data_IF_160463345363
#
_entry.id   IF_160463345363
#
_cell.length_a   1.000
_cell.length_b   1.000
_cell.length_c   1.000
_cell.angle_alpha   90.00
_cell.angle_beta   90.00
_cell.angle_gamma   90.00
#
_symmetry.space_group_name_H-M   'P 1'
#
loop_
_entity.id
_entity.type
_entity.pdbx_description
1 polymer ?
#
# COMPACT_ATOMS: atom_id res chain seq x y z
N UNK A 1 34.55 -2.84 -4.32
CA UNK A 1 33.74 -3.04 -5.36
C UNK A 1 34.08 -4.26 -5.61
N UNK A 2 35.05 -5.01 -5.39
CA UNK A 2 35.10 -6.86 -5.81
C UNK A 2 33.46 -7.47 -4.88
N UNK A 3 33.04 -7.08 -3.92
CA UNK A 3 31.90 -7.50 -3.07
C UNK A 3 30.51 -7.19 -2.65
N UNK A 4 30.21 -6.10 -3.99
CA UNK A 4 29.07 -5.56 -4.27
C UNK A 4 28.71 -6.12 -5.28
N UNK A 5 29.64 -6.32 -6.07
CA UNK A 5 28.94 -7.10 -7.62
C UNK A 5 28.89 -8.89 -7.48
N UNK A 6 29.31 -9.45 -5.82
CA UNK A 6 29.28 -10.37 -5.80
C UNK A 6 27.66 -10.46 -5.22
N UNK A 7 27.13 -9.83 -4.28
CA UNK A 7 26.37 -9.17 -3.86
C UNK A 7 24.67 -9.14 -4.74
N UNK A 8 24.95 -8.77 -5.76
CA UNK A 8 24.23 -8.25 -7.03
C UNK A 8 24.09 -9.54 -7.70
N UNK A 9 25.11 -10.22 -8.13
CA UNK A 9 24.88 -11.49 -8.70
C UNK A 9 24.08 -12.82 -8.15
N UNK A 10 24.38 -12.88 -6.38
CA UNK A 10 23.61 -13.87 -5.70
C UNK A 10 21.75 -13.13 -5.23
N UNK A 11 21.70 -12.25 -6.01
CA UNK A 11 20.50 -11.65 -6.39
C UNK A 11 19.64 -11.70 -7.74
N UNK A 12 21.07 -12.29 -8.82
CA UNK A 12 20.51 -12.48 -10.38
C UNK A 12 20.23 -13.71 -10.95
N UNK A 13 20.50 -14.97 -9.34
CA UNK A 13 20.65 -16.37 -9.37
C UNK A 13 18.87 -17.13 -8.79
N UNK A 14 17.98 -16.52 -9.18
CA UNK A 14 16.46 -17.05 -9.19
C UNK A 14 16.61 -18.54 -9.94
N UNK A 15 16.65 -19.31 -9.36
CA UNK A 15 17.03 -20.87 -9.87
C UNK A 15 15.59 -20.71 -11.12
N UNK A 16 15.98 -21.51 -12.65
CA UNK A 16 15.01 -21.33 -13.40
C UNK A 16 15.08 -22.60 -12.80
N UNK A 17 13.31 -22.59 -12.75
CA UNK A 17 12.89 -24.12 -12.87
C UNK A 17 12.32 -24.56 -14.57
N UNK A 18 13.06 -25.25 -14.82
CA UNK A 18 12.97 -26.12 -15.98
C UNK A 18 11.82 -26.32 -16.22
N UNK A 19 11.04 -26.34 -17.56
CA UNK A 19 10.12 -26.42 -17.86
C UNK A 19 9.87 -27.98 -18.47
N UNK A 20 8.81 -28.87 -17.78
CA UNK A 20 8.42 -29.75 -18.32
C UNK A 20 8.11 -30.46 -19.59
N UNK A 21 8.46 -31.39 -20.44
CA UNK A 21 8.18 -31.33 -21.78
C UNK A 21 6.71 -31.09 -22.27
N UNK A 22 6.60 -30.29 -23.44
CA UNK A 22 5.11 -29.36 -23.65
C UNK A 22 3.87 -30.74 -24.14
N UNK A 23 4.34 -31.66 -24.10
CA UNK A 23 3.21 -33.08 -24.71
C UNK A 23 2.07 -33.17 -23.64
N UNK A 24 2.12 -33.11 -22.39
CA UNK A 24 1.28 -33.94 -21.58
C UNK A 24 0.44 -32.38 -21.26
N UNK A 25 0.82 -31.06 -20.53
CA UNK A 25 0.65 -30.37 -20.07
C UNK A 25 -0.47 -30.06 -20.76
N UNK A 26 -0.26 -29.49 -22.11
CA UNK A 26 -1.24 -29.06 -22.92
C UNK A 26 -2.12 -30.05 -23.26
N UNK A 27 -2.41 -31.46 -23.42
CA UNK A 27 -4.11 -32.10 -23.36
C UNK A 27 -4.44 -32.25 -21.76
N UNK A 28 -3.57 -31.77 -21.04
CA UNK A 28 -4.71 -31.63 -19.14
C UNK A 28 -5.51 -30.41 -19.63
N UNK A 29 -5.13 -29.72 -20.30
CA UNK A 29 -5.91 -28.39 -20.46
C UNK A 29 -6.63 -28.12 -21.23
N UNK A 30 -6.99 -29.59 -22.11
CA UNK A 30 -8.27 -29.58 -23.05
C UNK A 30 -8.77 -30.73 -22.36
N UNK A 31 -9.13 -31.36 -21.22
CA UNK A 31 -9.91 -32.24 -20.44
C UNK A 31 -10.81 -31.12 -19.91
N UNK A 32 -12.05 -31.94 -19.67
CA UNK A 32 -13.41 -31.08 -19.07
C UNK A 32 -12.94 -31.58 -17.20
N UNK A 33 -13.71 -31.03 -16.46
CA UNK A 33 -13.50 -30.47 -15.04
C UNK A 33 -13.91 -32.62 -14.23
N UNK A 34 -14.90 -33.38 -15.47
CA UNK A 34 -15.46 -34.50 -14.70
C UNK A 34 -13.85 -35.70 -15.32
N UNK A 35 -13.48 -35.18 -16.44
CA UNK A 35 -12.17 -36.33 -17.15
C UNK A 35 -11.27 -35.83 -16.21
N UNK A 36 -10.61 -34.74 -15.43
CA UNK A 36 -9.96 -34.58 -14.76
C UNK A 36 -10.36 -35.11 -13.26
N UNK A 37 -11.32 -35.13 -12.38
CA UNK A 37 -11.55 -35.44 -11.17
C UNK A 37 -11.27 -36.96 -11.03
N UNK A 38 -11.43 -37.92 -12.43
CA UNK A 38 -11.50 -39.22 -12.65
C UNK A 38 -9.96 -39.97 -12.94
N UNK A 39 -9.33 -38.75 -13.61
CA UNK A 39 -7.85 -38.93 -13.43
C UNK A 39 -7.24 -38.65 -11.83
N UNK A 40 -7.60 -37.50 -11.50
CA UNK A 40 -7.29 -37.36 -9.72
C UNK A 40 -7.51 -38.94 -8.99
N UNK A 41 -8.64 -39.18 -9.03
CA UNK A 41 -9.08 -40.17 -8.35
C UNK A 41 -8.29 -41.45 -7.98
N UNK A 42 -7.96 -41.50 -10.23
CA UNK A 42 -7.50 -42.57 -10.02
C UNK A 42 -5.74 -42.49 -9.33
N UNK A 43 -5.33 -41.20 -9.71
CA UNK A 43 -4.02 -41.28 -9.24
C UNK A 43 -3.84 -41.18 -7.55
N UNK A 44 -5.11 -40.75 -6.73
CA UNK A 44 -5.22 -40.98 -4.86
C UNK A 44 -5.01 -42.72 -4.79
N UNK A 45 -5.89 -43.01 -5.67
CA UNK A 45 -5.90 -44.80 -5.47
C UNK A 45 -4.62 -45.44 -5.84
N UNK A 46 -3.95 -44.75 -6.87
CA UNK A 46 -2.57 -45.85 -7.36
C UNK A 46 -1.88 -45.63 -6.19
N UNK A 47 -1.52 -43.99 -6.18
CA UNK A 47 -0.41 -43.90 -4.51
C UNK A 47 -1.06 -44.06 -3.16
N UNK A 48 -2.08 -44.76 -2.87
CA UNK A 48 -2.57 -45.44 -1.93
C UNK A 48 -2.77 -46.59 -1.85
N UNK A 49 -2.08 -47.47 -2.64
CA UNK A 49 -1.78 -48.87 -2.63
C UNK A 49 -3.48 -49.65 -2.86
N UNK A 50 -3.86 -49.21 -3.25
CA UNK A 50 -5.92 -49.46 -4.01
C UNK A 50 -5.86 -49.72 -5.22
N UNK A 51 -6.63 -51.11 -5.51
CA UNK A 51 -6.84 -51.58 -6.88
C UNK A 51 -7.59 -50.11 -7.59
N UNK A 52 -6.79 -49.30 -8.24
CA UNK A 52 -7.06 -48.29 -9.50
C UNK A 52 -7.32 -48.42 -10.86
N UNK A 53 -7.00 -50.02 -11.49
CA UNK A 53 -7.32 -50.46 -12.40
C UNK A 53 -8.42 -50.92 -12.33
N UNK A 54 -9.40 -51.44 -11.29
CA UNK A 54 -10.90 -51.66 -11.67
C UNK A 54 -11.64 -50.16 -11.21
N UNK A 55 -11.32 -48.94 -10.69
CA UNK A 55 -11.62 -47.57 -11.22
C UNK A 55 -11.55 -47.42 -12.35
N UNK A 56 -10.44 -47.28 -13.18
CA UNK A 56 -10.29 -47.03 -13.89
C UNK A 56 -10.71 -47.95 -15.30
N UNK A 57 -11.14 -49.07 -15.34
CA UNK A 57 -12.31 -49.83 -16.31
C UNK A 57 -13.12 -49.52 -15.97
N UNK A 58 -14.26 -48.73 -15.22
CA UNK A 58 -15.84 -48.21 -14.91
C UNK A 58 -15.55 -47.19 -15.77
N UNK A 59 -14.28 -46.10 -16.46
CA UNK A 59 -14.44 -44.64 -16.38
C UNK A 59 -13.84 -44.83 -17.46
N UNK A 60 -13.24 -45.76 -18.02
CA UNK A 60 -12.39 -45.97 -19.67
C UNK A 60 -13.35 -45.09 -21.25
N UNK A 61 -14.42 -45.60 -20.52
CA UNK A 61 -15.77 -45.20 -21.67
C UNK A 61 -15.06 -43.23 -21.77
N UNK A 62 -14.76 -42.75 -20.82
CA UNK A 62 -14.70 -41.01 -20.73
C UNK A 62 -13.00 -40.66 -21.73
N UNK A 63 -12.36 -41.73 -21.80
CA UNK A 63 -11.23 -41.43 -22.48
C UNK A 63 -10.59 -42.89 -23.69
N UNK A 64 -11.21 -42.57 -24.07
CA UNK A 64 -11.35 -43.51 -25.68
C UNK A 64 -9.79 -43.91 -26.34
N UNK A 65 -9.22 -42.27 -26.12
CA UNK A 65 -8.11 -42.31 -26.87
C UNK A 65 -6.97 -42.56 -26.13
N UNK A 66 -7.17 -42.72 -25.17
CA UNK A 66 -5.51 -43.21 -23.72
C UNK A 66 -4.95 -44.20 -23.72
N UNK A 67 -3.56 -44.36 -24.19
CA UNK A 67 -3.25 -45.29 -23.99
C UNK A 67 -2.75 -45.41 -22.00
N UNK A 68 -2.46 -46.40 -21.47
CA UNK A 68 -1.65 -46.68 -19.82
C UNK A 68 -0.82 -45.80 -19.72
N UNK A 69 0.27 -45.63 -20.36
CA UNK A 69 1.76 -44.92 -20.19
C UNK A 69 0.86 -43.55 -20.04
N UNK A 70 0.43 -42.80 -20.80
CA UNK A 70 -0.05 -41.58 -20.94
C UNK A 70 -1.04 -41.36 -20.25
N UNK A 71 -2.07 -42.69 -19.71
CA UNK A 71 -2.90 -42.00 -18.42
C UNK A 71 -2.31 -41.75 -17.06
N UNK A 72 -1.03 -42.59 -16.83
CA UNK A 72 -0.35 -42.51 -15.65
C UNK A 72 0.24 -41.11 -15.41
N UNK A 73 0.45 -40.89 -16.77
CA UNK A 73 1.74 -39.53 -16.78
C UNK A 73 0.53 -38.56 -16.55
N UNK A 74 -0.61 -38.48 -17.11
CA UNK A 74 -1.75 -37.26 -17.06
C UNK A 74 -2.18 -37.18 -15.71
N UNK A 75 -2.45 -38.05 -14.66
CA UNK A 75 -3.17 -38.40 -13.25
C UNK A 75 -1.98 -38.07 -12.46
N UNK A 76 -0.52 -38.38 -12.68
CA UNK A 76 -0.06 -37.99 -12.14
C UNK A 76 0.36 -36.23 -11.94
N UNK A 77 0.44 -35.62 -13.11
CA UNK A 77 0.24 -34.64 -13.19
C UNK A 77 -0.82 -33.66 -12.99
N UNK A 78 -2.27 -34.39 -13.13
CA UNK A 78 -3.30 -33.41 -12.45
C UNK A 78 -3.21 -33.63 -10.63
N UNK A 79 -2.84 -34.59 -9.94
CA UNK A 79 -2.52 -35.29 -8.63
C UNK A 79 -1.52 -33.77 -8.24
N UNK A 80 -0.36 -33.52 -9.00
CA UNK A 80 0.46 -33.14 -8.56
C UNK A 80 0.31 -31.21 -8.59
N UNK A 81 -1.18 -31.11 -9.95
CA UNK A 81 -1.37 -29.41 -9.64
C UNK A 81 -2.21 -29.41 -9.43
N UNK A 82 -3.18 -30.78 -8.61
CA UNK A 82 -4.45 -30.19 -8.11
C UNK A 82 -4.74 -29.37 -6.87
N UNK A 83 -5.08 -28.87 -5.60
CA UNK A 83 -5.71 -28.19 -5.06
C UNK A 83 -7.15 -28.32 -4.02
N UNK A 84 -6.40 -29.28 -3.13
CA UNK A 84 -7.60 -29.81 -2.39
C UNK A 84 -8.65 -28.80 -1.89
N UNK A 85 -9.90 -28.13 -2.74
CA UNK A 85 -10.80 -27.40 -1.64
C UNK A 85 -11.41 -27.64 -0.69
N UNK A 86 -10.63 -27.50 0.64
CA UNK A 86 -11.90 -27.92 1.56
C UNK A 86 -12.76 -26.77 1.96
N UNK A 87 -14.00 -27.04 1.32
CA UNK A 87 -15.18 -25.87 1.58
C UNK A 87 -15.71 -26.41 2.99
N UNK A 88 -15.53 -25.94 3.99
CA UNK A 88 -16.20 -26.19 5.15
C UNK A 88 -17.14 -25.78 5.41
N UNK A 89 -18.55 -26.56 5.85
CA UNK A 89 -19.98 -26.48 5.66
C UNK A 89 -20.35 -25.63 6.66
N UNK A 90 -19.47 -24.74 7.86
CA UNK A 90 -20.00 -23.87 8.57
C UNK A 90 -18.66 -22.88 8.49
N UNK A 91 -19.19 -21.67 8.85
CA UNK A 91 -17.77 -20.42 8.77
C UNK A 91 -17.22 -21.15 9.92
N UNK A 92 -16.18 -21.69 10.02
CA UNK A 92 -15.16 -22.93 11.30
C UNK A 92 -14.26 -21.78 12.10
N UNK A 93 -13.74 -22.54 12.96
CA UNK A 93 -12.72 -21.71 14.08
C UNK A 93 -11.25 -21.74 13.24
N UNK A 94 -11.11 -22.66 11.84
CA UNK A 94 -10.22 -22.88 10.88
C UNK A 94 -9.77 -21.35 10.23
N UNK A 95 -11.34 -20.94 9.95
CA UNK A 95 -11.14 -19.92 8.71
C UNK A 95 -10.75 -18.56 10.25
N UNK A 96 -11.55 -18.43 10.91
CA UNK A 96 -10.79 -17.73 12.23
C UNK A 96 -9.24 -17.72 12.10
N UNK A 97 -8.56 -18.63 12.06
CA UNK A 97 -7.34 -19.01 12.67
C UNK A 97 -6.44 -18.77 11.45
N UNK A 98 -6.90 -19.07 10.20
CA UNK A 98 -6.47 -18.42 9.15
C UNK A 98 -6.37 -17.04 8.77
N UNK A 99 -7.23 -16.11 9.05
CA UNK A 99 -7.68 -14.89 9.43
C UNK A 99 -6.52 -14.34 10.11
N UNK A 100 -6.57 -14.93 11.74
CA UNK A 100 -5.81 -14.51 12.66
C UNK A 100 -4.20 -14.90 12.39
N UNK A 101 -3.86 -15.86 11.40
CA UNK A 101 -2.51 -16.25 11.14
C UNK A 101 -2.57 -15.41 10.24
N UNK A 102 -2.98 -14.92 9.29
CA UNK A 102 -2.30 -13.31 8.17
C UNK A 102 -2.59 -11.90 9.28
N UNK A 103 -3.72 -11.78 10.22
CA UNK A 103 -3.19 -10.74 11.03
C UNK A 103 -1.72 -10.64 11.76
N UNK A 104 -1.25 -11.95 12.07
CA UNK A 104 0.15 -12.14 12.89
C UNK A 104 1.05 -11.80 11.78
N UNK A 105 1.03 -12.65 10.61
CA UNK A 105 2.03 -12.17 9.74
C UNK A 105 2.34 -10.71 9.05
N UNK A 106 1.09 -9.98 8.61
CA UNK A 106 0.80 -8.99 8.35
C UNK A 106 1.51 -7.68 9.13
N UNK A 107 1.26 -7.88 10.44
CA UNK A 107 2.05 -7.15 11.77
C UNK A 107 3.53 -7.46 11.94
N UNK A 108 4.33 -8.53 11.26
CA UNK A 108 5.52 -8.61 11.23
C UNK A 108 5.70 -8.00 10.00
N UNK A 109 5.03 -7.76 8.84
CA UNK A 109 5.58 -7.35 7.97
C UNK A 109 5.13 -5.69 7.89
N UNK A 110 4.72 -5.04 8.51
CA UNK A 110 4.28 -3.83 9.15
C UNK A 110 6.03 -3.79 10.34
N UNK A 111 6.21 -4.75 10.68
CA UNK A 111 7.64 -4.13 11.10
C UNK A 111 8.56 -4.18 10.46
N UNK A 112 8.42 -5.05 9.48
CA UNK A 112 9.64 -4.97 8.15
C UNK A 112 9.62 -3.82 7.50
N UNK A 113 8.39 -3.44 7.13
CA UNK A 113 8.54 -2.22 6.46
C UNK A 113 8.77 -0.93 7.42
N UNK A 114 8.87 -0.60 8.51
CA UNK A 114 9.23 0.33 9.45
C UNK A 114 10.97 0.20 9.57
N UNK A 115 11.29 -0.75 9.65
CA UNK A 115 13.12 -1.04 9.75
C UNK A 115 13.57 -1.05 8.18
N UNK A 116 12.76 -1.50 7.00
CA UNK A 116 13.43 -0.71 5.71
C UNK A 116 12.93 0.63 5.88
N UNK A 117 11.82 1.61 5.71
CA UNK A 117 12.18 2.74 6.42
C UNK A 117 13.15 3.41 6.93
N UNK A 118 13.36 2.84 7.80
CA UNK A 118 14.72 3.14 8.83
C UNK A 118 15.91 3.47 8.01
N UNK A 119 16.03 1.70 6.76
CA UNK A 119 17.26 2.05 6.38
C UNK A 119 17.26 3.21 5.25
N UNK A 120 16.05 2.93 4.33
CA UNK A 120 16.34 4.05 3.77
C UNK A 120 16.43 5.39 4.14
N UNK A 121 16.12 5.50 5.37
CA UNK A 121 16.06 7.24 6.22
C UNK A 121 17.45 7.62 6.40
N UNK A 122 18.27 6.31 6.67
CA UNK A 122 19.71 5.94 6.84
C UNK A 122 20.42 6.36 5.45
N UNK A 123 20.07 5.47 3.97
CA UNK A 123 20.58 5.94 3.27
C UNK A 123 20.44 7.19 2.58
N UNK A 124 19.44 7.80 2.90
CA UNK A 124 19.33 9.23 2.45
C UNK A 124 20.33 10.39 3.05
N UNK A 125 20.94 10.10 4.23
CA UNK A 125 22.29 10.73 4.61
C UNK A 125 23.58 10.62 3.94
N UNK A 126 23.55 9.27 3.39
CA UNK A 126 24.54 9.21 2.56
C UNK A 126 24.78 9.32 1.03
N UNK A 127 23.22 9.58 0.45
CA UNK A 127 23.27 10.02 -0.73
C UNK A 127 23.38 11.25 -1.59
N UNK A 128 23.47 11.89 -0.58
CA UNK A 128 24.33 13.31 -0.80
C UNK A 128 25.84 13.06 -1.14
N UNK A 129 26.31 12.30 -0.93
CA UNK A 129 28.04 12.23 -0.86
C UNK A 129 28.39 11.20 -1.84
N UNK A 130 27.09 9.86 -2.51
CA UNK A 130 27.09 9.27 -3.48
C UNK A 130 27.06 10.24 -4.75
N UNK A 131 25.99 11.01 -5.14
CA UNK A 131 25.61 11.71 -5.44
C UNK A 131 26.98 12.94 -6.18
N UNK A 132 27.60 13.35 -5.21
CA UNK A 132 28.50 14.06 -5.09
C UNK A 132 29.94 13.42 -5.64
N UNK A 133 30.11 12.10 -5.60
CA UNK A 133 31.27 11.36 -6.41
C UNK A 133 30.94 11.15 -7.95
N UNK A 134 29.63 10.93 -8.06
CA UNK A 134 29.04 10.83 -9.32
C UNK A 134 29.22 12.23 -10.21
N UNK A 135 28.80 13.37 -9.69
CA UNK A 135 28.81 14.49 -10.38
C UNK A 135 30.58 14.56 -10.38
N UNK A 136 31.30 14.29 -9.60
CA UNK A 136 32.72 14.77 -9.64
C UNK A 136 33.55 13.98 -10.92
N UNK A 137 32.79 12.84 -10.90
CA UNK A 137 32.89 11.77 -11.93
C UNK A 137 32.90 11.89 -13.30
N UNK A 138 31.59 12.78 -13.47
CA UNK A 138 30.85 12.84 -14.79
C UNK A 138 30.99 14.40 -15.58
N UNK A 139 31.28 15.28 -14.24
CA UNK A 139 31.25 16.98 -14.93
C UNK A 139 31.67 17.48 -16.29
N UNK A 140 32.96 16.31 -16.84
CA UNK A 140 33.41 17.14 -17.90
C UNK A 140 32.28 16.85 -19.29
N UNK A 141 31.74 15.68 -19.15
CA UNK A 141 30.83 15.18 -19.71
C UNK A 141 29.43 15.78 -19.46
N UNK A 142 28.91 16.38 -18.48
CA UNK A 142 27.53 16.66 -17.99
C UNK A 142 27.51 18.41 -18.58
N UNK A 143 28.65 18.80 -18.54
CA UNK A 143 29.01 20.37 -18.78
C UNK A 143 29.05 20.09 -20.85
N UNK A 144 29.52 19.72 -21.69
CA UNK A 144 28.97 19.74 -22.65
C UNK A 144 28.31 18.88 -23.50
N UNK A 145 27.32 17.78 -23.16
CA UNK A 145 25.55 17.33 -23.40
C UNK A 145 25.24 17.34 -23.23
N UNK A 146 24.99 18.42 -22.14
CA UNK A 146 23.60 18.37 -21.15
C UNK A 146 23.53 20.06 -21.15
N UNK A 147 22.46 21.14 -21.71
CA UNK A 147 21.33 22.21 -21.54
C UNK A 147 20.91 21.56 -20.55
N UNK A 148 20.43 22.27 -19.25
CA UNK A 148 19.71 21.86 -17.93
C UNK A 148 18.56 22.08 -18.43
N UNK A 149 17.46 22.94 -19.39
CA UNK A 149 16.39 22.73 -20.08
C UNK A 149 16.41 21.33 -20.53
N UNK A 150 17.03 20.89 -21.90
CA UNK A 150 17.06 19.77 -22.66
C UNK A 150 16.72 18.71 -21.76
N UNK A 151 17.85 18.29 -20.79
CA UNK A 151 17.71 17.37 -20.03
C UNK A 151 16.30 17.27 -19.20
N UNK A 152 16.03 18.21 -18.13
CA UNK A 152 14.78 18.12 -17.82
C UNK A 152 13.36 17.56 -19.35
N UNK A 153 13.39 17.96 -20.25
CA UNK A 153 12.40 17.92 -21.19
C UNK A 153 12.93 16.43 -22.04
N UNK A 154 14.06 16.01 -22.08
CA UNK A 154 14.88 14.37 -22.00
C UNK A 154 13.90 13.28 -21.29
N UNK A 155 14.07 13.57 -19.56
CA UNK A 155 13.92 13.39 -18.79
C UNK A 155 12.30 13.04 -18.38
N UNK A 156 11.68 14.05 -18.97
CA UNK A 156 9.92 14.69 -18.91
C UNK A 156 9.77 12.64 -20.18
N UNK A 157 9.96 13.16 -21.18
CA UNK A 157 9.95 12.17 -22.28
C UNK A 157 9.96 10.78 -21.49
N UNK A 158 11.21 10.43 -21.13
CA UNK A 158 11.47 9.06 -20.36
C UNK A 158 10.63 8.79 -19.34
N UNK A 159 10.13 9.70 -18.88
CA UNK A 159 9.20 9.29 -17.92
C UNK A 159 7.95 9.23 -18.15
N UNK A 160 6.98 9.60 -19.62
CA UNK A 160 6.13 9.73 -20.40
C UNK A 160 6.36 7.67 -21.13
N UNK A 161 7.63 7.88 -21.51
CA UNK A 161 7.66 6.22 -21.87
C UNK A 161 7.53 4.99 -21.13
N UNK A 162 7.97 5.46 -19.56
CA UNK A 162 8.36 4.61 -18.54
C UNK A 162 6.55 3.97 -18.30
N UNK A 163 5.77 5.42 -18.14
CA UNK A 163 4.42 4.87 -18.33
C UNK A 163 3.89 4.05 -18.78
N UNK A 164 4.24 4.30 -20.08
CA UNK A 164 3.38 4.12 -21.07
C UNK A 164 3.45 2.02 -21.87
N UNK A 165 5.19 2.12 -21.32
CA UNK A 165 5.74 0.43 -21.72
C UNK A 165 5.50 -0.11 -20.31
N UNK A 166 4.99 0.41 -19.48
CA UNK A 166 5.32 -0.08 -18.02
C UNK A 166 3.71 -0.52 -17.94
N UNK A 167 3.05 -0.28 -18.48
CA UNK A 167 1.34 -0.72 -18.55
C UNK A 167 1.19 -1.91 -19.80
N UNK A 168 2.30 -2.06 -20.30
CA UNK A 168 2.22 -3.25 -21.08
C UNK A 168 3.41 -4.82 -20.47
N UNK A 169 3.72 -4.48 -19.33
CA UNK A 169 4.50 -5.08 -19.04
C UNK A 169 3.86 -6.23 -17.94
N UNK A 170 4.41 -7.47 -18.57
CA UNK A 170 3.10 -8.64 -17.62
C UNK A 170 3.47 -8.60 -16.25
N UNK A 171 5.15 -9.06 -15.88
CA UNK A 171 5.44 -9.11 -14.67
C UNK A 171 5.20 -7.29 -13.49
N UNK A 172 4.38 -8.13 -12.70
CA UNK A 172 3.90 -6.82 -11.64
C UNK A 172 4.79 -6.10 -10.81
N UNK A 173 6.03 -6.29 -10.69
CA UNK A 173 6.91 -6.08 -9.94
C UNK A 173 7.82 -5.18 -10.83
N UNK A 174 8.16 -5.66 -12.13
CA UNK A 174 9.03 -4.60 -13.23
C UNK A 174 7.83 -3.31 -13.65
N UNK A 175 6.22 -3.93 -13.90
CA UNK A 175 5.62 -2.91 -14.21
C UNK A 175 5.97 -2.19 -13.15
N UNK A 176 4.97 -2.14 -11.80
CA UNK A 176 5.48 -1.39 -11.35
C UNK A 176 6.24 -0.37 -10.50
N UNK A 177 7.55 -0.91 -10.86
CA UNK A 177 8.34 -0.14 -10.83
C UNK A 177 9.02 0.87 -11.66
N UNK A 178 8.86 0.49 -12.96
CA UNK A 178 8.50 1.62 -13.94
C UNK A 178 7.83 2.70 -14.04
N UNK A 179 6.36 1.80 -13.95
CA UNK A 179 5.25 2.79 -14.09
C UNK A 179 6.15 3.90 -12.80
N UNK A 180 6.19 3.82 -11.60
CA UNK A 180 6.32 4.15 -10.67
C UNK A 180 7.65 4.91 -11.17
N UNK A 181 8.97 5.00 -11.61
CA UNK A 181 9.61 5.56 -12.08
C UNK A 181 9.55 7.11 -12.90
N UNK A 182 8.22 6.47 -13.93
CA UNK A 182 8.05 7.20 -14.81
C UNK A 182 7.39 8.60 -13.66
N UNK A 183 6.13 8.60 -12.66
CA UNK A 183 5.12 9.15 -12.48
C UNK A 183 6.39 10.29 -11.20
N UNK A 184 7.59 9.56 -11.07
CA UNK A 184 8.80 10.24 -10.31
C UNK A 184 9.15 11.41 -11.08
N UNK A 185 9.67 10.77 -12.21
CA UNK A 185 9.87 11.48 -13.31
C UNK A 185 9.25 12.90 -13.81
N UNK A 186 7.72 12.30 -14.45
CA UNK A 186 6.64 13.40 -14.73
C UNK A 186 6.40 14.39 -13.62
N UNK A 187 6.13 14.39 -12.12
CA UNK A 187 6.57 15.06 -11.17
C UNK A 187 7.39 16.21 -11.45
N UNK A 188 8.56 15.19 -10.83
CA UNK A 188 9.94 16.42 -10.89
C UNK A 188 10.34 16.80 -12.11
N UNK A 189 10.02 16.77 -13.23
CA UNK A 189 10.67 17.54 -14.31
C UNK A 189 9.05 17.91 -14.72
N UNK A 190 7.46 18.27 -14.55
CA UNK A 190 6.93 19.03 -14.62
C UNK A 190 7.22 20.36 -13.53
N UNK A 191 7.41 19.92 -12.61
CA UNK A 191 7.65 20.94 -11.62
C UNK A 191 8.88 22.05 -11.74
N UNK A 192 9.77 21.27 -12.25
CA UNK A 192 11.00 21.91 -12.70
C UNK A 192 10.90 23.10 -13.97
N UNK A 193 10.05 22.81 -14.93
CA UNK A 193 9.39 23.28 -16.51
C UNK A 193 8.49 24.89 -15.76
N UNK A 194 7.96 24.33 -14.84
CA UNK A 194 6.86 25.53 -14.25
C UNK A 194 7.14 26.26 -13.42
N UNK A 195 8.21 25.87 -12.33
CA UNK A 195 9.09 26.79 -11.22
C UNK A 195 10.42 27.52 -12.08
N UNK A 196 10.90 27.04 -13.36
CA UNK A 196 12.38 27.06 -14.13
C UNK A 196 13.46 27.15 -13.28
N UNK A 197 13.19 26.44 -12.21
CA UNK A 197 14.06 25.39 -11.30
C UNK A 197 14.76 24.24 -11.35
N UNK A 198 15.94 24.24 -12.30
CA UNK A 198 15.72 22.80 -12.65
C UNK A 198 17.40 22.15 -11.76
N UNK A 199 17.54 22.59 -10.51
CA UNK A 199 18.25 22.00 -9.18
C UNK A 199 17.04 21.14 -8.47
N UNK A 200 17.31 19.88 -8.44
CA UNK A 200 16.72 19.49 -7.13
C UNK A 200 16.37 19.44 -5.78
N UNK A 201 17.39 20.16 -5.26
CA UNK A 201 17.49 20.48 -4.29
C UNK A 201 16.78 21.64 -3.58
N UNK A 202 16.75 22.51 -5.10
CA UNK A 202 16.17 23.89 -4.69
C UNK A 202 14.07 23.54 -4.64
N UNK A 203 14.24 22.82 -5.56
CA UNK A 203 12.32 22.29 -5.85
C UNK A 203 11.98 21.96 -4.73
N UNK A 204 12.71 21.21 -4.07
CA UNK A 204 12.15 20.15 -2.61
C UNK A 204 12.07 20.98 -1.60
N UNK A 205 13.22 21.87 -1.25
CA UNK A 205 12.96 23.27 -0.08
C UNK A 205 11.71 24.12 -0.60
N UNK A 206 11.42 24.11 -1.96
CA UNK A 206 10.96 25.60 -2.41
C UNK A 206 8.94 24.33 -2.25
N UNK A 207 9.00 23.45 -2.66
CA UNK A 207 7.31 22.40 -2.12
C UNK A 207 7.74 22.46 -0.63
N UNK A 208 8.78 22.37 -0.04
CA UNK A 208 8.28 22.47 1.64
C UNK A 208 7.61 23.62 2.12
N UNK A 209 8.72 24.70 1.77
CA UNK A 209 8.31 26.08 2.18
C UNK A 209 6.81 26.56 1.68
N UNK A 210 6.79 26.52 0.01
CA UNK A 210 5.81 27.44 -0.40
C UNK A 210 4.61 26.25 -0.27
N UNK A 211 4.42 25.53 -0.23
CA UNK A 211 2.81 24.45 0.28
C UNK A 211 2.28 25.15 1.41
N UNK A 212 2.81 26.01 1.93
CA UNK A 212 2.58 26.64 3.19
C UNK A 212 2.48 28.07 3.65
N UNK A 213 3.09 28.80 1.94
CA UNK A 213 3.18 29.96 1.99
C UNK A 213 2.03 30.89 1.60
N UNK A 214 2.14 32.34 1.51
CA UNK A 214 1.05 32.75 1.34
C UNK A 214 0.37 33.00 0.31
N UNK A 215 1.47 32.55 -1.18
CA UNK A 215 1.64 33.19 -2.38
C UNK A 215 0.81 31.84 -3.32
N UNK A 216 -0.23 32.12 -3.99
CA UNK A 216 -1.40 30.93 -3.92
C UNK A 216 -1.15 29.97 -5.33
N UNK A 217 -0.18 31.37 -5.96
CA UNK A 217 0.72 31.15 -7.75
C UNK A 217 1.87 30.27 -7.80
N UNK A 218 2.12 30.59 -6.67
CA UNK A 218 3.71 29.85 -7.03
C UNK A 218 3.43 28.15 -6.46
N UNK A 219 2.24 27.93 -5.50
CA UNK A 219 1.67 26.54 -5.40
C UNK A 219 1.00 25.83 -6.53
N UNK A 220 0.51 26.96 -7.33
CA UNK A 220 -0.24 26.27 -8.18
C UNK A 220 0.67 25.51 -9.18
N UNK A 221 2.17 26.60 -9.38
CA UNK A 221 3.08 25.90 -10.10
C UNK A 221 4.03 25.24 -10.21
N UNK A 222 4.31 25.19 -8.61
CA UNK A 222 5.01 23.95 -8.08
C UNK A 222 4.41 22.33 -7.67
N UNK A 223 3.33 22.47 -7.36
CA UNK A 223 1.90 21.50 -6.76
C UNK A 223 1.33 21.04 -7.65
N UNK A 224 0.04 21.93 -8.09
CA UNK A 224 -1.14 21.70 -8.43
C UNK A 224 -1.09 21.08 -10.45
N UNK A 225 -0.33 21.92 -10.99
CA UNK A 225 -0.06 21.73 -12.76
C UNK A 225 0.74 19.79 -12.35
N UNK A 226 1.73 19.80 -11.86
CA UNK A 226 2.51 18.58 -11.66
C UNK A 226 1.34 17.92 -11.05
N UNK A 227 0.56 17.73 -9.70
CA UNK A 227 -0.47 17.15 -9.45
C UNK A 227 -1.21 16.24 -10.79
N UNK A 228 -1.99 17.37 -11.43
CA UNK A 228 -2.63 17.18 -12.33
C UNK A 228 -1.93 16.49 -13.67
N UNK A 229 -0.97 16.51 -13.84
CA UNK A 229 -0.64 15.73 -15.31
C UNK A 229 0.05 14.29 -14.54
N UNK A 230 0.02 14.22 -13.86
CA UNK A 230 0.50 13.23 -12.34
C UNK A 230 -0.72 12.00 -12.44
N UNK A 231 -2.18 12.60 -11.76
CA UNK A 231 -3.33 12.41 -12.02
C UNK A 231 -3.93 11.60 -13.09
N UNK A 232 -3.92 12.51 -14.58
CA UNK A 232 -3.86 12.03 -15.65
C UNK A 232 -3.21 10.60 -16.12
N UNK A 233 -1.56 10.63 -15.87
CA UNK A 233 -0.86 9.71 -16.03
C UNK A 233 -1.89 8.76 -15.00
N UNK A 234 -1.85 8.34 -14.07
CA UNK A 234 -2.52 7.75 -13.09
C UNK A 234 -3.69 6.67 -13.35
N UNK A 235 -4.89 8.18 -13.87
CA UNK A 235 -5.80 7.13 -14.48
C UNK A 235 -5.74 6.43 -15.88
N UNK A 236 -4.68 6.55 -16.56
CA UNK A 236 -4.04 6.16 -18.01
C UNK A 236 -3.95 4.72 -17.75
N UNK A 237 -2.99 4.57 -16.58
CA UNK A 237 -2.72 3.56 -15.95
C UNK A 237 -3.47 2.20 -15.35
N UNK A 238 -4.38 3.31 -14.66
CA UNK A 238 -5.74 2.27 -14.15
C UNK A 238 -6.60 1.92 -15.17
N UNK A 239 -6.63 3.00 -16.25
CA UNK A 239 -7.25 2.50 -17.63
C UNK A 239 -6.85 0.78 -18.39
N UNK A 240 -5.35 1.59 -18.59
CA UNK A 240 -4.72 -0.07 -18.99
C UNK A 240 -4.54 -1.36 -18.16
N UNK A 241 -3.96 -1.43 -16.74
CA UNK A 241 -4.17 -2.42 -16.01
C UNK A 241 -5.33 -2.36 -15.28
N UNK A 242 -6.97 -2.11 -15.19
CA UNK A 242 -7.35 -2.21 -13.95
C UNK A 242 -7.52 -2.90 -13.08
N UNK A 243 -6.95 -4.55 -13.14
CA UNK A 243 -6.43 -5.58 -12.10
C UNK A 243 -5.51 -4.80 -10.57
N UNK A 244 -4.32 -3.64 -11.14
CA UNK A 244 -3.68 -3.55 -10.14
C UNK A 244 -4.08 -2.22 -9.05
N UNK A 245 -5.01 -2.78 -8.34
CA UNK A 245 -6.19 -2.17 -7.63
C UNK A 245 -5.43 -0.65 -6.57
N UNK A 246 -4.11 -1.01 -6.52
CA UNK A 246 -2.93 -0.07 -5.83
C UNK A 246 -3.09 1.36 -6.24
N UNK A 247 -3.35 1.56 -7.50
CA UNK A 247 -3.19 2.74 -8.48
C UNK A 247 -4.30 3.14 -7.72
N UNK A 248 -5.69 2.92 -7.40
CA UNK A 248 -6.95 3.88 -6.88
C UNK A 248 -6.32 4.52 -5.77
N UNK A 249 -5.56 3.98 -4.94
CA UNK A 249 -5.20 4.99 -3.55
C UNK A 249 -4.53 5.89 -4.31
N UNK A 250 -3.07 5.87 -5.02
CA UNK A 250 -2.49 6.89 -5.34
C UNK A 250 -3.33 7.59 -6.12
N UNK A 251 -4.02 7.64 -7.40
CA UNK A 251 -5.07 8.39 -8.01
C UNK A 251 -5.70 9.35 -6.74
N UNK A 252 -5.92 8.64 -5.71
CA UNK A 252 -7.18 9.66 -4.73
C UNK A 252 -6.16 10.57 -4.05
N UNK A 253 -5.09 10.28 -3.37
CA UNK A 253 -3.63 11.07 -3.04
C UNK A 253 -3.38 12.15 -4.05
N UNK A 254 -2.98 12.28 -5.30
CA UNK A 254 -2.62 12.77 -5.97
C UNK A 254 -3.78 13.60 -6.30
N UNK A 255 -4.98 13.42 -6.76
CA UNK A 255 -5.92 13.76 -7.07
C UNK A 255 -6.10 15.16 -5.75
N UNK A 256 -6.41 14.42 -5.17
CA UNK A 256 -6.52 15.70 -3.16
C UNK A 256 -5.60 16.64 -3.27
N UNK A 257 -4.46 16.14 -3.79
CA UNK A 257 -3.64 17.14 -3.64
C UNK A 257 -3.62 18.63 -4.83
N UNK A 258 -3.86 17.93 -5.82
CA UNK A 258 -4.37 18.55 -6.76
C UNK A 258 -5.63 19.97 -6.24
N UNK A 259 -6.67 19.36 -5.95
CA UNK A 259 -7.39 20.07 -5.28
C UNK A 259 -7.19 21.09 -4.22
N UNK A 260 -6.03 20.53 -3.69
CA UNK A 260 -6.01 21.52 -2.27
C UNK A 260 -4.98 22.47 -2.39
N UNK A 261 -4.20 21.96 -3.45
CA UNK A 261 -3.26 23.33 -3.87
C UNK A 261 -4.07 24.34 -4.78
N UNK A 262 -5.39 24.36 -4.85
CA UNK A 262 -5.93 25.53 -5.76
C UNK A 262 -6.29 26.40 -5.00
N UNK A 263 -6.11 27.73 -5.75
CA UNK A 263 -6.33 28.95 -4.64
C UNK A 263 -7.69 29.25 -4.01
N UNK A 264 -8.33 28.69 -4.79
CA UNK A 264 -10.52 28.75 -3.99
C UNK A 264 -10.36 28.31 -2.97
N UNK A 265 -9.48 26.93 -2.37
CA UNK A 265 -9.65 25.90 -1.24
C UNK A 265 -8.72 26.44 0.00
N UNK A 266 -7.70 27.34 -0.30
CA UNK A 266 -6.87 28.61 0.63
C UNK A 266 -7.77 29.75 0.60
N UNK A 267 -8.62 30.11 -0.14
CA UNK A 267 -9.70 31.17 0.35
C UNK A 267 -10.21 30.91 1.29
N UNK A 268 -11.54 29.64 1.12
CA UNK A 268 -12.04 28.66 2.52
C UNK A 268 -12.13 27.85 3.31
N UNK A 269 -10.55 27.92 3.47
CA UNK A 269 -10.02 27.49 4.64
C UNK A 269 -10.03 28.01 5.67
N UNK A 270 -10.35 29.14 6.11
CA UNK A 270 -11.03 29.90 7.35
C UNK A 270 -12.36 29.36 7.67
N UNK A 271 -12.84 29.23 6.57
CA UNK A 271 -14.70 29.18 7.25
C UNK A 271 -14.57 27.37 7.60
N UNK A 272 -13.63 26.99 6.76
CA UNK A 272 -13.78 24.93 6.86
C UNK A 272 -13.20 24.53 8.30
N UNK A 273 -11.68 24.65 8.31
CA UNK A 273 -11.33 24.29 9.85
C UNK A 273 -12.20 24.31 10.70
N UNK A 274 -12.55 25.55 11.05
CA UNK A 274 -13.42 25.39 12.86
C UNK A 274 -14.22 24.37 12.81
N UNK A 275 -14.44 23.35 11.92
CA UNK A 275 -15.92 22.26 12.24
C UNK A 275 -14.91 21.32 12.84
N UNK A 276 -13.38 21.13 12.63
CA UNK A 276 -12.70 20.24 13.37
C UNK A 276 -11.62 21.09 14.38
N UNK A 277 -11.19 22.02 14.87
CA UNK A 277 -10.94 23.11 15.14
C UNK A 277 -11.17 23.88 15.84
N UNK A 278 -12.59 24.12 16.73
CA UNK A 278 -13.52 25.23 16.67
C UNK A 278 -13.15 26.45 17.77
N UNK A 279 -12.23 25.98 18.68
CA UNK A 279 -11.77 27.58 19.63
C UNK A 279 -10.24 27.51 19.07
N UNK A 280 -10.59 28.86 18.97
CA UNK A 280 -9.19 29.40 18.13
C UNK A 280 -8.22 29.72 19.16
N UNK A 281 -7.23 28.96 18.58
CA UNK A 281 -5.42 28.82 19.81
C UNK A 281 -4.49 29.14 18.47
N UNK A 282 -3.75 30.84 18.67
CA UNK A 282 -2.95 31.47 17.97
C UNK A 282 -1.79 30.21 17.95
N UNK A 283 -1.07 29.47 19.14
CA UNK A 283 0.30 28.56 18.86
C UNK A 283 0.12 27.14 18.32
N UNK A 284 -1.85 27.27 17.68
CA UNK A 284 -1.72 26.16 16.66
C UNK A 284 -0.91 26.26 15.46
N UNK A 285 0.01 25.17 14.88
CA UNK A 285 0.86 25.54 13.60
C UNK A 285 -0.42 25.65 12.16
N UNK A 286 0.02 26.26 11.82
CA UNK A 286 -1.08 26.80 10.25
C UNK A 286 -1.24 25.68 9.70
N UNK A 287 0.33 24.53 9.49
CA UNK A 287 -0.23 23.27 8.82
C UNK A 287 -1.09 22.14 9.34
N UNK A 288 -1.82 22.21 11.22
CA UNK A 288 -3.17 21.51 11.38
C UNK A 288 -4.12 22.09 10.60
N UNK A 289 -4.11 23.65 10.70
CA UNK A 289 -5.01 23.90 10.38
C UNK A 289 -5.70 23.95 8.78
N UNK A 290 -5.23 23.58 8.38
CA UNK A 290 -4.81 23.06 6.83
C UNK A 290 -5.00 21.50 6.55
N UNK A 291 -4.42 20.90 7.15
CA UNK A 291 -4.96 19.64 7.28
C UNK A 291 -6.13 19.45 7.84
N UNK A 292 -6.98 19.81 8.51
CA UNK A 292 -8.06 19.95 9.01
C UNK A 292 -8.98 20.32 8.69
N UNK A 293 -8.82 21.33 7.78
CA UNK A 293 -9.65 21.72 6.64
C UNK A 293 -9.57 20.43 5.21
N UNK A 294 -8.41 20.39 5.10
CA UNK A 294 -8.54 19.14 3.90
C UNK A 294 -9.76 18.03 4.27
N UNK A 295 -9.21 17.10 5.99
CA UNK A 295 -9.87 16.44 6.43
C UNK A 295 -11.67 16.68 6.08
N UNK A 296 -12.03 17.90 6.42
CA UNK A 296 -13.60 18.13 6.19
C UNK A 296 -13.89 18.33 4.96
N UNK A 297 -13.01 18.31 3.60
CA UNK A 297 -13.03 18.17 2.72
C UNK A 297 -13.10 16.83 2.18
N UNK A 298 -12.09 15.63 2.38
CA UNK A 298 -11.76 14.41 2.10
C UNK A 298 -13.26 13.83 2.79
N UNK A 299 -13.80 14.18 3.87
CA UNK A 299 -15.11 14.02 4.15
C UNK A 299 -16.57 13.88 3.38
N UNK A 300 -16.39 15.05 3.23
CA UNK A 300 -17.70 15.89 2.24
C UNK A 300 -17.31 14.89 0.58
N UNK A 301 -16.34 14.40 0.32
CA UNK A 301 -15.72 13.65 -1.22
C UNK A 301 -16.50 12.81 -0.86
N UNK A 302 -16.00 12.20 0.40
CA UNK A 302 -16.37 10.55 0.75
C UNK A 302 -17.57 10.35 1.14
N UNK A 303 -18.34 11.27 1.51
CA UNK A 303 -19.71 11.22 1.74
C UNK A 303 -20.63 10.88 0.49
N UNK A 304 -20.37 11.88 -0.63
CA UNK A 304 -20.64 11.79 -2.04
C UNK A 304 -20.44 10.71 -2.58
N UNK A 305 -19.38 10.12 -2.58
CA UNK A 305 -18.91 8.53 -3.14
C UNK A 305 -19.44 7.54 -2.47
N UNK A 306 -20.02 7.69 -1.05
CA UNK A 306 -20.83 6.33 -0.42
C UNK A 306 -21.93 6.73 -0.66
N UNK A 307 -22.80 8.07 -0.97
CA UNK A 307 -24.24 8.04 -1.70
C UNK A 307 -24.33 7.43 -3.08
N UNK A 308 -23.30 7.97 -4.04
CA UNK A 308 -23.61 6.95 -5.28
C UNK A 308 -23.53 5.97 -6.01
N UNK A 309 -23.18 4.68 -4.86
CA UNK A 309 -23.28 3.65 -4.93
C UNK A 309 -22.61 2.90 -6.42
N UNK A 310 -21.72 2.50 -6.24
CA UNK A 310 -20.68 1.99 -7.33
C UNK A 310 -19.64 0.78 -7.29
N UNK A 311 -19.33 -0.49 -7.61
CA UNK A 311 -18.49 -1.20 -7.69
C UNK A 311 -16.44 -0.88 -7.61
N UNK A 312 -16.53 -0.08 -9.00
CA UNK A 312 -15.68 1.25 -8.96
C UNK A 312 -14.93 1.99 -7.92
N UNK A 313 -16.11 2.77 -7.33
CA UNK A 313 -16.43 3.78 -6.87
C UNK A 313 -15.88 3.18 -4.97
N UNK A 314 -16.20 1.79 -4.63
CA UNK A 314 -15.65 1.58 -3.62
C UNK A 314 -14.51 1.68 -3.46
N UNK A 315 -13.61 1.11 -4.49
CA UNK A 315 -12.03 1.01 -4.04
C UNK A 315 -11.46 2.85 -3.90
N UNK A 316 -12.19 3.99 -4.90
CA UNK A 316 -12.03 5.19 -4.37
C UNK A 316 -12.55 5.43 -2.60
N UNK A 317 -13.64 4.93 -2.15
CA UNK A 317 -14.03 5.13 -1.15
C UNK A 317 -12.80 4.46 -0.27
N UNK A 318 -12.58 2.66 -0.13
CA UNK A 318 -11.53 2.60 0.49
C UNK A 318 -10.66 3.54 0.99
N UNK A 319 -9.83 3.84 -0.56
CA UNK A 319 -8.80 4.72 -0.58
C UNK A 319 -8.91 6.37 0.46
N UNK A 320 -9.85 7.19 0.09
CA UNK A 320 -9.97 8.09 1.00
C UNK A 320 -10.42 8.00 2.17
N UNK A 321 -11.30 6.93 2.37
CA UNK A 321 -11.45 6.35 3.80
C UNK A 321 -10.25 6.19 4.75
N UNK A 322 -9.07 5.08 4.03
CA UNK A 322 -7.45 5.07 4.86
C UNK A 322 -6.83 6.11 4.99
N UNK A 323 -6.99 7.36 3.88
CA UNK A 323 -6.35 8.78 4.07
C UNK A 323 -6.84 9.63 5.35
N UNK A 324 -8.33 9.51 5.09
CA UNK A 324 -8.86 10.39 6.40
C UNK A 324 -8.22 9.40 8.37
N UNK A 325 -8.78 7.73 7.99
CA UNK A 325 -8.31 7.26 9.18
C UNK A 325 -6.12 7.76 9.33
N UNK A 326 -5.56 8.24 8.28
CA UNK A 326 -4.76 8.83 8.61
C UNK A 326 -4.25 10.67 9.19
N UNK A 327 -4.86 11.10 8.28
CA UNK A 327 -5.51 12.70 8.73
C UNK A 327 -6.14 12.53 10.63
N UNK A 328 -6.90 11.99 10.78
CA UNK A 328 -7.55 11.97 12.02
C UNK A 328 -6.87 11.35 12.78
N UNK A 329 -5.45 10.23 13.05
CA UNK A 329 -4.78 10.00 13.53
C UNK A 329 -3.62 11.27 14.06
N UNK A 330 -3.06 12.05 13.09
CA UNK A 330 -2.48 13.14 12.94
C UNK A 330 -2.84 14.29 13.49
N UNK A 331 -3.98 14.40 13.12
CA UNK A 331 -4.99 15.44 14.04
C UNK A 331 -5.15 15.63 15.02
N UNK A 332 -5.59 13.85 15.88
CA UNK A 332 -5.91 13.87 17.15
C UNK A 332 -5.04 13.60 17.98
N UNK A 333 -3.15 14.16 17.83
CA UNK A 333 -2.07 14.24 18.37
C UNK A 333 -2.31 15.14 19.33
N UNK A 334 -1.76 14.78 20.91
CA UNK A 334 -1.94 15.48 21.77
C UNK A 334 -0.75 17.03 21.54
N UNK A 335 0.29 16.54 20.95
CA UNK A 335 1.53 17.51 20.95
C UNK A 335 0.88 18.97 20.04
N UNK A 336 -0.21 18.51 19.03
CA UNK A 336 -0.74 19.87 18.13
C UNK A 336 -1.30 20.54 19.45
N UNK A 337 -1.93 20.47 20.26
CA UNK A 337 -3.12 21.07 21.19
C UNK A 337 -2.32 21.26 22.55
N UNK A 338 -1.32 20.90 23.10
CA UNK A 338 -0.78 21.51 24.13
C UNK A 338 -1.10 22.29 24.84
N UNK A 339 -1.58 23.27 24.33
CA UNK A 339 -1.65 24.79 24.97
C UNK A 339 -3.14 24.77 25.21
N UNK A 340 -4.18 24.24 24.40
CA UNK A 340 -5.76 24.02 24.55
C UNK A 340 -6.33 23.31 24.31
N UNK A 341 -6.59 22.28 25.45
CA UNK A 341 -6.92 21.04 25.88
C UNK A 341 -8.87 21.15 25.20
N UNK A 342 -9.16 21.98 25.02
CA UNK A 342 -10.79 21.81 24.09
C UNK A 342 -10.77 21.55 22.81
N UNK A 343 -10.13 22.10 22.45
CA UNK A 343 -9.83 21.83 20.89
C UNK A 343 -9.65 19.89 21.16
N UNK A 344 -8.54 19.83 21.99
CA UNK A 344 -7.98 18.17 21.75
C UNK A 344 -9.34 17.49 22.25
N UNK A 345 -9.98 17.78 23.51
CA UNK A 345 -10.98 16.62 23.59
C UNK A 345 -12.14 16.99 22.52
N UNK A 346 -12.38 17.91 22.36
CA UNK A 346 -13.50 18.09 20.90
C UNK A 346 -12.63 16.92 19.76
N UNK A 347 -11.69 17.17 19.24
CA UNK A 347 -10.63 15.72 18.56
C UNK A 347 -10.95 14.73 18.74
N UNK A 348 -10.77 14.47 19.86
CA UNK A 348 -10.49 12.71 20.29
C UNK A 348 -12.31 12.85 20.27
N UNK A 349 -13.43 13.36 20.57
CA UNK A 349 -14.97 12.73 20.85
C UNK A 349 -15.36 12.41 18.49
N UNK A 350 -14.76 13.04 17.83
CA UNK A 350 -14.68 13.72 16.88
C UNK A 350 -14.12 12.08 16.07
N UNK A 351 -13.21 11.75 16.28
CA UNK A 351 -12.38 10.92 16.21
C UNK A 351 -13.15 9.54 16.30
N UNK A 352 -13.01 9.13 17.50
CA UNK A 352 -14.14 8.28 18.57
C UNK A 352 -14.82 8.20 17.36
N UNK A 353 -15.54 8.83 17.22
CA UNK A 353 -17.32 8.91 16.53
C UNK A 353 -17.02 8.61 14.94
N UNK A 354 -15.56 9.33 14.05
CA UNK A 354 -15.75 8.68 13.47
C UNK A 354 -15.20 7.48 12.97
N UNK A 355 -14.21 7.18 13.90
CA UNK A 355 -13.98 5.62 13.74
C UNK A 355 -14.63 4.49 13.80
N UNK A 356 -15.28 4.82 15.06
CA UNK A 356 -17.03 4.01 14.88
C UNK A 356 -17.99 3.86 13.65
N UNK A 357 -18.51 4.90 13.39
CA UNK A 357 -18.67 5.28 12.08
C UNK A 357 -18.49 4.17 10.82
N UNK A 358 -16.96 4.58 10.50
CA UNK A 358 -16.51 3.64 9.80
C UNK A 358 -16.29 2.52 9.88
N UNK A 359 -16.31 1.77 11.07
CA UNK A 359 -16.32 0.40 11.53
C UNK A 359 -17.40 -0.13 11.29
N UNK A 360 -18.23 0.32 11.73
CA UNK A 360 -20.15 -0.19 11.63
C UNK A 360 -20.13 -0.20 9.77
N UNK A 361 -19.92 0.84 9.56
CA UNK A 361 -20.28 0.56 8.08
C UNK A 361 -18.97 -0.24 7.32
N UNK A 362 -18.02 -0.44 7.29
CA UNK A 362 -17.12 -1.28 7.16
C UNK A 362 -17.71 -3.25 7.26
N UNK A 363 -18.62 -3.46 8.35
CA UNK A 363 -19.23 -4.60 8.89
C UNK A 363 -20.73 -4.57 7.99
N UNK A 364 -20.88 -3.18 8.04
CA UNK A 364 -22.62 -3.34 7.08
C UNK A 364 -22.17 -3.88 5.72
N UNK A 365 -21.58 -3.01 4.94
CA UNK A 365 -21.24 -3.65 3.60
C UNK A 365 -20.64 -4.94 3.41
N UNK A 366 -19.59 -5.25 4.78
CA UNK A 366 -19.15 -7.07 4.64
C UNK A 366 -17.67 -6.79 3.51
N UNK A 367 -17.41 -5.27 3.83
CA UNK A 367 -16.16 -5.22 1.98
C UNK A 367 -14.98 -5.75 3.27
N UNK A 368 -14.03 -6.69 2.49
CA UNK A 368 -12.89 -7.19 3.64
C UNK A 368 -12.05 -6.33 4.15
N UNK A 369 -11.68 -4.95 2.46
CA UNK A 369 -10.45 -4.45 2.50
C UNK A 369 -10.92 -3.42 3.35
N UNK A 370 -11.83 -2.68 3.50
CA UNK A 370 -12.25 -1.83 4.83
C UNK A 370 -12.44 -2.11 5.81
N UNK A 371 -12.71 -3.05 6.35
CA UNK A 371 -12.80 -4.06 7.48
C UNK A 371 -11.38 -4.24 8.00
N UNK A 372 -10.40 -3.91 6.93
CA UNK A 372 -9.49 -4.12 7.44
C UNK A 372 -8.03 -2.89 7.80
N UNK A 373 -8.82 -2.03 6.64
CA UNK A 373 -8.31 -0.96 7.16
C UNK A 373 -8.95 -0.12 8.19
N UNK A 374 -10.46 0.01 8.86
CA UNK A 374 -10.82 0.34 9.94
C UNK A 374 -10.38 -0.55 10.87
N UNK A 375 -9.81 -1.45 11.11
CA UNK A 375 -9.37 -2.10 12.34
C UNK A 375 -8.02 -1.84 12.53
N UNK A 376 -7.09 -1.59 11.40
CA UNK A 376 -5.61 -1.34 11.73
C UNK A 376 -5.74 0.36 12.48
N UNK A 377 -6.85 1.11 11.77
CA UNK A 377 -7.02 2.51 11.70
C UNK A 377 -6.72 2.71 13.85
N UNK A 378 -8.21 1.77 13.71
CA UNK A 378 -8.80 1.80 15.60
C UNK A 378 -7.51 1.36 16.33
N UNK A 379 -6.92 0.09 16.18
CA UNK A 379 -5.67 -0.31 16.45
C UNK A 379 -4.28 0.77 17.08
N UNK A 380 -4.24 1.48 15.43
CA UNK A 380 -3.24 2.34 15.43
C UNK A 380 -3.28 4.07 17.12
N UNK A 381 -4.83 4.17 16.49
CA UNK A 381 -5.71 5.08 17.19
C UNK A 381 -5.48 5.20 18.70
N UNK A 382 -5.60 3.50 19.16
CA UNK A 382 -5.56 2.99 20.40
C UNK A 382 -4.34 3.14 21.08
N UNK A 383 -2.86 2.72 20.57
CA UNK A 383 -1.69 2.34 20.58
C UNK A 383 -1.47 4.20 20.99
N UNK A 384 -1.79 5.24 19.94
CA UNK A 384 -1.45 6.21 20.35
C UNK A 384 -2.00 6.78 20.84
N UNK A 385 -3.45 6.53 21.59
CA UNK A 385 -3.88 7.13 22.98
C UNK A 385 -3.01 6.78 24.08
N UNK A 386 -3.23 5.16 24.58
CA UNK A 386 -2.25 4.82 25.41
C UNK A 386 -0.87 5.45 25.45
N UNK A 387 -0.23 5.50 24.50
CA UNK A 387 1.06 6.16 24.11
C UNK A 387 1.10 7.69 25.18
N UNK A 388 0.08 8.55 24.75
CA UNK A 388 -0.08 9.87 25.47
C UNK A 388 -0.39 9.90 26.42
N UNK A 389 -1.15 8.77 27.42
CA UNK A 389 -1.45 9.05 28.70
C UNK A 389 -0.16 8.54 29.19
N UNK A 390 0.46 8.04 28.82
CA UNK A 390 2.08 7.42 29.40
C UNK A 390 2.66 8.68 29.68
N UNK A 391 2.79 9.21 28.17
CA UNK A 391 3.18 10.20 28.38
C UNK A 391 2.81 11.63 29.24
N UNK A 392 1.53 11.55 29.47
CA UNK A 392 1.29 12.51 30.80
C UNK A 392 1.61 12.60 32.37
N UNK A 393 2.07 11.52 32.66
CA UNK A 393 3.04 10.99 33.88
C UNK A 393 4.41 11.34 34.03
N UNK A 394 4.89 10.91 32.73
CA UNK A 394 6.36 11.16 32.92
C UNK A 394 6.63 11.86 31.30
N UNK A 395 7.69 13.24 31.82
CA UNK A 395 8.17 14.24 31.36
C UNK A 395 9.77 13.74 30.66
N UNK A 396 9.37 13.22 29.52
CA UNK A 396 10.34 12.42 28.19
C UNK A 396 11.01 13.19 27.85
N UNK A 397 12.45 13.47 28.04
CA UNK A 397 13.16 14.45 28.08
C UNK A 397 13.87 13.70 26.51
N UNK A 398 13.87 14.19 25.38
CA UNK A 398 14.45 13.55 23.92
C UNK A 398 15.70 13.05 24.04
N UNK A 399 16.64 13.46 24.87
CA UNK A 399 18.32 13.30 25.22
C UNK A 399 18.61 12.05 26.13
N UNK A 400 17.76 11.26 26.71
CA UNK A 400 18.07 9.96 27.28
C UNK A 400 17.90 8.97 27.03
N UNK A 401 18.47 7.73 27.10
CA UNK A 401 18.93 6.61 26.52
C UNK A 401 17.23 5.65 26.69
N UNK A 402 16.47 6.17 27.85
CA UNK A 402 15.16 5.54 28.25
C UNK A 402 13.95 5.83 26.88
N UNK A 403 14.63 6.35 25.54
CA UNK A 403 13.72 6.10 24.85
C UNK A 403 13.53 4.58 23.67
N UNK A 404 14.85 3.98 24.34
CA UNK A 404 14.62 2.51 23.89
C UNK A 404 13.52 1.77 24.50
N UNK A 405 13.21 2.56 26.08
CA UNK A 405 12.79 1.09 26.85
C UNK A 405 11.06 1.45 26.39
N UNK A 406 10.83 2.62 26.35
CA UNK A 406 9.01 2.79 25.85
C UNK A 406 8.96 1.98 24.32
N UNK A 407 10.15 2.15 23.14
CA UNK A 407 9.75 1.10 22.61
C UNK A 407 9.88 -0.41 22.57
N UNK A 408 10.76 -0.65 23.37
CA UNK A 408 10.86 -1.81 24.25
C UNK A 408 9.36 -2.37 24.99
N UNK A 409 8.72 -1.55 25.74
CA UNK A 409 7.19 -1.41 26.39
C UNK A 409 6.23 -1.69 25.81
N UNK A 410 6.24 -1.13 24.00
CA UNK A 410 5.43 -0.89 22.78
C UNK A 410 5.69 -2.62 22.48
N UNK A 411 6.86 -3.14 22.32
CA UNK A 411 6.71 -4.17 21.57
C UNK A 411 6.22 -5.51 22.26
N UNK A 412 6.67 -5.58 24.02
CA UNK A 412 5.70 -6.15 24.66
C UNK A 412 4.76 -6.10 24.73
N UNK A 413 4.00 -4.90 24.48
CA UNK A 413 2.31 -4.77 24.64
C UNK A 413 2.22 -5.22 23.60
N UNK A 414 1.97 -5.17 22.04
CA UNK A 414 1.52 -5.41 20.56
C UNK A 414 2.40 -7.07 20.49
N UNK A 415 3.20 -7.49 21.46
CA UNK A 415 3.32 -8.78 21.73
C UNK A 415 2.30 -9.52 22.60
N UNK A 416 1.74 -9.14 23.33
CA UNK A 416 0.95 -9.24 24.76
C UNK A 416 -0.35 -9.27 24.24
N UNK A 417 -1.03 -8.15 23.19
CA UNK A 417 -1.99 -8.17 22.48
C UNK A 417 -1.67 -9.37 21.69
N UNK A 418 -1.18 -9.65 20.96
CA UNK A 418 -1.19 -10.92 19.86
C UNK A 418 -1.20 -11.86 20.62
N UNK A 419 -0.54 -12.15 21.66
CA UNK A 419 -0.51 -13.70 22.32
C UNK A 419 -1.85 -13.80 23.51
N UNK A 420 -2.69 -12.41 23.86
CA UNK A 420 -3.78 -12.98 24.43
C UNK A 420 -4.71 -12.70 23.39
N UNK A 421 -4.80 -12.72 22.28
CA UNK A 421 -5.54 -12.68 21.07
C UNK A 421 -5.50 -14.90 20.69
N UNK A 422 -4.31 -14.94 20.68
CA UNK A 422 -3.47 -16.36 20.59
C UNK A 422 -4.37 -17.22 21.36
N UNK A 423 -4.07 -16.91 22.97
CA UNK A 423 -4.67 -17.48 23.79
C UNK A 423 -6.15 -17.63 24.10
N UNK A 424 -6.73 -16.65 23.86
CA UNK A 424 -8.39 -16.38 23.75
C UNK A 424 -9.16 -17.31 22.58
N UNK A 425 -8.05 -17.58 21.73
CA UNK A 425 -8.33 -18.38 20.29
C UNK A 425 -8.12 -19.56 20.77
N UNK A 426 -7.06 -19.92 21.24
CA UNK A 426 -6.94 -21.21 21.78
C UNK A 426 -7.43 -22.15 22.79
N UNK A 427 -8.34 -21.21 23.96
CA UNK A 427 -8.81 -21.66 24.51
C UNK A 427 -10.53 -21.85 23.55
N UNK A 428 -10.66 -21.61 23.04
CA UNK A 428 -12.60 -21.72 22.18
C UNK A 428 -12.03 -22.57 21.44
N UNK A 429 -10.90 -23.13 21.19
CA UNK A 429 -10.68 -24.62 20.30
C UNK A 429 -10.72 -25.81 20.70
N UNK A 430 -10.97 -25.57 22.07
CA UNK A 430 -10.67 -27.00 22.98
C UNK A 430 -11.88 -26.98 23.60
N UNK A 431 -13.06 -26.34 23.83
CA UNK A 431 -14.33 -26.03 24.10
C UNK A 431 -15.19 -26.78 23.14
N UNK A 432 -15.07 -26.91 21.85
CA UNK A 432 -15.67 -27.60 21.05
C UNK A 432 -14.70 -28.91 20.63
#
# INVERSE_FOLDING_TARGET
>A
MKRIVLLLLFFCVSIYAKTPPVSVVSQVVLLDDSQKSVLYEFAVLQKNGSDANIYWEKHKNLFPALNDSLRDEMANEVFVNSRVLYTPIKKTAIELWVKAQSITNWMLYLAAFIAVCGVMGLLRNYWSLIIKILMKQFEPLFKVLFSEVLLTYELLLIGIVCVFIGGNVEDIVLRTVLIHIGFCLIWSQSTALFTKEYLVRKYIYEIQSNFWEKNKWKVVKTICFPAIIVTVAILYVLYKVPEDKIYYYEVVVVSLVAIYALPIWRSIERYIYPVLIPYKDVRVERSIYSLATCTVLALFIDAIFLYQSGIILSYFVTALTSLLIVSFLILSLKVNYKHNYKNYIYLQFVAVFFFLLVLLYSFYNQSLEMIWVSLIGVCVFVIIKYWEIVMFYFSWNRRNRKWAWGFLGMAVLLWGLAKGILYILHQYLYVI
#
